data_IF_800299406895
#
_entry.id   IF_800299406895
#
_cell.length_a   1.000
_cell.length_b   1.000
_cell.length_c   1.000
_cell.angle_alpha   90.00
_cell.angle_beta   90.00
_cell.angle_gamma   90.00
#
_symmetry.space_group_name_H-M   'P 1'
#
loop_
_entity.id
_entity.type
_entity.pdbx_description
1 polymer ?
#
# COMPACT_ATOMS: atom_id res chain seq x y z
N UNK A 1 -20.87 0.61 2.91
CA UNK A 1 -20.87 0.50 4.05
C UNK A 1 -19.51 0.31 4.38
N UNK A 2 -18.69 0.88 5.41
CA UNK A 2 -17.73 1.09 6.05
C UNK A 2 -17.49 0.43 7.35
N UNK A 3 -16.63 -0.74 7.35
CA UNK A 3 -16.46 -1.01 8.66
C UNK A 3 -15.58 -0.87 9.45
N UNK A 4 -15.27 -0.57 10.84
CA UNK A 4 -14.26 0.28 12.20
C UNK A 4 -13.54 -0.91 12.59
N UNK A 5 -12.77 -0.51 13.10
CA UNK A 5 -11.66 -1.57 13.82
C UNK A 5 -9.95 -1.22 13.54
N UNK A 6 -9.81 -1.06 12.00
CA UNK A 6 -8.41 -1.01 11.61
C UNK A 6 -7.50 -0.40 12.52
N UNK A 7 -7.82 0.67 13.25
CA UNK A 7 -7.04 1.30 14.82
C UNK A 7 -6.40 0.25 15.70
N UNK A 8 -6.70 -0.96 15.84
CA UNK A 8 -6.32 -1.78 16.17
C UNK A 8 -5.10 -2.89 15.75
N UNK A 9 -4.91 -2.31 14.84
CA UNK A 9 -4.08 -3.44 13.74
C UNK A 9 -2.67 -3.40 13.98
N UNK A 10 -2.02 -2.12 14.18
CA UNK A 10 -0.63 -2.20 14.55
C UNK A 10 -0.43 -3.06 15.83
N UNK A 11 -1.51 -3.46 16.92
CA UNK A 11 -1.09 -3.70 18.17
C UNK A 11 -1.28 -5.37 17.73
N UNK A 12 -2.44 -5.66 16.85
CA UNK A 12 -2.51 -7.26 16.05
C UNK A 12 -1.11 -7.78 15.85
N UNK A 13 -0.60 -6.85 14.76
CA UNK A 13 0.52 -7.32 13.62
C UNK A 13 1.97 -7.77 14.52
N UNK A 14 2.04 -7.04 15.83
CA UNK A 14 2.99 -6.97 16.47
C UNK A 14 3.44 -8.31 17.44
N UNK A 15 1.50 -8.26 18.02
CA UNK A 15 1.14 -9.82 19.13
C UNK A 15 1.54 -10.87 17.66
N UNK A 16 0.84 -11.05 16.58
CA UNK A 16 1.20 -11.74 15.84
C UNK A 16 2.53 -12.12 15.11
N UNK A 17 3.41 -11.05 15.26
CA UNK A 17 4.97 -11.54 14.63
C UNK A 17 5.69 -11.82 16.03
N UNK A 18 5.53 -11.92 16.67
CA UNK A 18 6.32 -12.89 17.51
C UNK A 18 6.63 -14.17 17.41
N UNK A 19 5.66 -14.79 16.59
CA UNK A 19 5.68 -16.30 16.31
C UNK A 19 6.66 -16.20 15.02
N UNK A 20 6.18 -15.21 14.03
CA UNK A 20 7.17 -15.08 13.18
C UNK A 20 8.97 -14.85 13.03
N UNK A 21 8.93 -14.12 14.09
CA UNK A 21 10.38 -13.82 15.02
C UNK A 21 11.70 -15.12 14.72
N UNK A 22 11.23 -15.91 14.68
CA UNK A 22 11.91 -17.37 14.52
C UNK A 22 11.73 -18.22 13.11
N UNK A 23 10.68 -17.90 12.58
CA UNK A 23 10.36 -18.73 11.64
C UNK A 23 12.08 -18.74 10.16
N UNK A 24 12.05 -19.27 9.74
CA UNK A 24 12.87 -19.64 8.73
C UNK A 24 12.39 -19.74 7.26
N UNK A 25 11.32 -19.02 6.76
CA UNK A 25 10.42 -18.75 5.49
C UNK A 25 11.28 -18.27 4.80
N UNK A 26 11.05 -18.80 3.59
CA UNK A 26 12.12 -18.30 2.03
C UNK A 26 11.89 -16.73 1.96
N UNK A 27 10.94 -15.96 2.58
CA UNK A 27 10.90 -14.02 2.55
C UNK A 27 11.27 -13.67 3.91
N UNK A 28 11.41 -14.17 4.86
CA UNK A 28 12.16 -13.55 5.80
C UNK A 28 13.60 -12.95 5.61
N UNK A 29 13.77 -11.61 5.45
CA UNK A 29 14.89 -10.83 5.66
C UNK A 29 15.95 -10.83 6.98
N UNK A 30 15.46 -11.82 7.39
CA UNK A 30 16.14 -11.98 8.88
C UNK A 30 17.88 -11.71 9.16
N UNK A 31 18.63 -10.67 9.54
CA UNK A 31 19.88 -11.09 9.56
C UNK A 31 20.83 -10.07 7.69
N UNK A 32 19.48 -9.76 7.64
CA UNK A 32 19.98 -9.15 6.10
C UNK A 32 19.89 -7.54 6.39
N UNK A 33 18.55 -7.16 7.25
CA UNK A 33 18.31 -5.76 7.41
C UNK A 33 18.87 -5.37 9.24
N UNK A 34 19.03 -4.03 9.22
CA UNK A 34 18.95 -3.45 10.51
C UNK A 34 17.37 -2.69 11.00
N UNK A 35 16.99 -3.25 11.40
CA UNK A 35 15.24 -2.89 11.85
C UNK A 35 15.24 -2.45 13.22
N UNK A 36 14.23 -1.22 13.60
CA UNK A 36 13.78 -0.90 14.46
C UNK A 36 12.33 -0.81 14.89
N UNK A 37 11.62 -1.52 15.58
CA UNK A 37 9.89 -1.18 15.48
C UNK A 37 10.53 0.44 16.50
N UNK A 38 9.89 1.40 15.53
CA UNK A 38 9.83 2.92 16.08
C UNK A 38 8.71 3.17 16.51
N UNK A 39 7.77 2.60 16.74
CA UNK A 39 6.45 2.59 17.98
C UNK A 39 5.23 3.40 16.92
N UNK A 40 4.60 3.71 17.70
CA UNK A 40 3.22 4.57 16.54
C UNK A 40 3.49 5.93 16.83
N UNK A 41 2.52 6.29 15.76
CA UNK A 41 2.72 8.07 15.83
C UNK A 41 1.03 8.57 16.75
N UNK A 42 1.23 9.19 17.53
CA UNK A 42 0.23 9.74 18.17
C UNK A 42 0.09 11.03 17.46
N UNK A 43 -1.28 11.52 17.43
CA UNK A 43 -2.08 12.16 16.68
C UNK A 43 -3.69 11.96 17.55
N UNK A 44 -4.03 13.31 17.57
CA UNK A 44 -5.66 13.05 18.12
C UNK A 44 -6.46 12.90 17.24
N UNK A 45 -7.25 11.42 18.58
CA UNK A 45 -8.44 10.64 17.81
C UNK A 45 -9.62 11.61 17.23
N UNK A 46 -9.56 11.31 16.09
CA UNK A 46 -11.10 11.59 15.47
C UNK A 46 -10.00 13.13 14.13
N UNK A 47 -9.20 13.86 14.66
CA UNK A 47 -8.85 14.79 13.73
C UNK A 47 -7.71 14.11 12.52
N UNK A 48 -8.77 14.03 11.52
CA UNK A 48 -7.89 13.98 10.34
C UNK A 48 -6.31 14.88 9.97
N UNK A 49 -6.84 16.15 9.86
CA UNK A 49 -5.40 17.04 9.55
C UNK A 49 -4.54 16.99 10.60
N UNK A 50 -4.40 17.00 11.67
CA UNK A 50 -3.90 16.79 12.79
C UNK A 50 -2.85 15.21 12.56
N UNK A 51 -3.77 14.06 11.95
CA UNK A 51 -3.46 12.67 11.67
C UNK A 51 -2.63 12.99 10.55
N UNK A 52 -2.73 13.50 9.52
CA UNK A 52 -1.92 13.88 8.09
C UNK A 52 -0.39 14.73 8.42
N UNK A 53 -0.68 15.57 9.47
CA UNK A 53 0.91 16.61 9.69
C UNK A 53 1.25 15.75 10.85
N UNK A 54 0.91 14.91 11.75
CA UNK A 54 1.97 14.67 12.83
C UNK A 54 2.13 13.18 12.14
N UNK A 55 1.62 12.33 11.16
CA UNK A 55 2.51 11.26 10.30
C UNK A 55 3.69 11.55 9.37
N UNK A 56 3.37 12.72 8.83
CA UNK A 56 4.17 13.55 7.31
C UNK A 56 5.24 13.97 8.41
N UNK A 57 5.20 14.32 9.32
CA UNK A 57 6.11 15.24 10.67
C UNK A 57 7.19 13.83 10.99
N UNK A 58 6.85 12.87 11.38
CA UNK A 58 7.35 11.73 12.28
C UNK A 58 8.19 11.13 10.85
N UNK A 59 7.29 11.05 9.69
CA UNK A 59 7.69 9.92 8.86
C UNK A 59 9.44 10.99 8.23
N UNK A 60 9.22 12.27 8.11
CA UNK A 60 10.30 13.20 8.00
C UNK A 60 11.10 12.94 8.57
N UNK A 61 11.09 12.91 10.13
CA UNK A 61 12.32 12.86 10.78
C UNK A 61 12.90 11.60 10.95
N UNK A 62 12.15 11.05 10.80
CA UNK A 62 13.37 9.42 10.37
C UNK A 62 14.01 9.38 9.22
N UNK A 63 12.87 9.55 7.80
CA UNK A 63 13.57 9.98 6.26
C UNK A 63 15.11 10.73 6.90
N UNK A 64 14.93 11.80 7.60
CA UNK A 64 16.16 13.02 7.67
C UNK A 64 17.36 12.02 8.23
N UNK A 65 17.26 11.59 9.02
CA UNK A 65 18.33 10.44 9.93
C UNK A 65 18.71 9.15 8.67
N UNK A 66 18.19 8.87 7.92
CA UNK A 66 18.65 8.33 6.49
C UNK A 66 18.20 6.68 6.15
N UNK A 67 17.02 6.63 7.72
CA UNK A 67 16.38 5.21 7.39
C UNK A 67 15.50 5.29 6.39
N UNK A 68 14.62 4.06 6.07
CA UNK A 68 13.51 3.70 5.28
C UNK A 68 12.00 3.07 6.37
N UNK A 69 11.16 4.06 5.89
CA UNK A 69 9.70 3.50 6.41
C UNK A 69 9.20 2.62 6.09
N UNK A 70 9.06 1.29 7.10
CA UNK A 70 7.81 0.66 6.91
C UNK A 70 6.86 0.41 8.21
N UNK A 71 5.43 1.45 7.24
CA UNK A 71 4.40 1.62 7.89
C UNK A 71 3.30 0.62 8.04
N UNK A 72 2.45 0.38 8.81
CA UNK A 72 1.72 -0.72 9.23
C UNK A 72 0.44 0.17 10.02
N UNK A 73 -0.98 -0.44 9.74
CA UNK A 73 -1.89 -0.33 10.10
C UNK A 73 -3.22 0.42 9.64
N UNK A 74 -3.99 0.98 10.20
CA UNK A 74 -4.58 2.17 9.87
C UNK A 74 -5.77 1.88 9.18
N UNK A 75 -6.39 2.35 7.96
CA UNK A 75 -7.17 2.92 7.31
C UNK A 75 -6.19 3.13 5.44
N UNK A 76 -6.83 2.93 4.70
CA UNK A 76 -6.31 3.19 3.43
C UNK A 76 -5.44 4.61 2.94
N UNK A 77 -5.55 6.01 4.42
CA UNK A 77 -5.34 7.02 4.23
C UNK A 77 -3.62 7.20 4.43
N UNK A 78 -3.17 5.92 5.12
CA UNK A 78 -1.62 5.56 5.91
C UNK A 78 -0.46 6.44 4.38
N UNK A 79 -0.92 5.77 3.36
CA UNK A 79 0.27 6.22 1.95
C UNK A 79 0.09 7.63 1.77
N UNK A 80 -1.25 8.26 2.00
CA UNK A 80 -0.70 9.84 1.94
C UNK A 80 -0.01 10.62 2.07
N UNK A 81 0.20 10.75 3.94
CA UNK A 81 1.08 11.50 4.28
C UNK A 81 2.43 10.85 4.29
N UNK A 82 2.65 9.33 4.45
CA UNK A 82 4.47 8.80 3.71
C UNK A 82 4.62 9.15 2.57
N UNK A 83 3.70 9.00 1.80
CA UNK A 83 4.42 9.38 0.06
C UNK A 83 4.35 10.85 0.31
N UNK A 84 3.93 11.91 0.86
CA UNK A 84 4.36 13.34 0.77
C UNK A 84 5.58 13.33 1.56
N UNK A 85 5.67 12.96 2.59
CA UNK A 85 7.14 12.80 3.01
C UNK A 85 8.22 12.19 1.95
N UNK A 86 8.41 11.41 1.58
CA UNK A 86 9.39 10.68 0.72
C UNK A 86 9.29 11.64 -0.28
N UNK A 87 8.52 11.97 -1.15
CA UNK A 87 8.42 12.75 -2.46
C UNK A 87 9.22 14.11 -1.81
N UNK A 88 9.05 14.94 -1.04
CA UNK A 88 9.79 15.87 -0.58
C UNK A 88 11.26 15.64 -0.12
N UNK A 89 11.32 14.52 0.48
CA UNK A 89 12.94 13.74 0.64
C UNK A 89 13.74 13.81 -0.40
N UNK A 90 12.78 13.16 -1.17
CA UNK A 90 13.85 12.64 -2.72
C UNK A 90 13.55 13.91 -3.73
N UNK A 91 12.87 14.82 -3.69
CA UNK A 91 12.91 16.05 -4.35
C UNK A 91 12.54 14.96 -5.40
N UNK A 92 11.28 14.66 -5.69
CA UNK A 92 10.37 13.89 -7.36
C UNK A 92 9.48 13.34 -7.02
N UNK A 93 8.69 12.95 -7.99
CA UNK A 93 7.46 11.91 -8.31
C UNK A 93 8.30 10.53 -7.73
N UNK A 94 7.32 9.98 -7.52
CA UNK A 94 7.35 8.42 -6.92
C UNK A 94 6.53 7.68 -8.05
N UNK A 95 6.88 6.17 -8.73
CA UNK A 95 5.29 5.22 -9.16
C UNK A 95 4.96 4.44 -7.87
N UNK A 96 3.33 4.23 -7.98
CA UNK A 96 3.27 3.41 -6.83
C UNK A 96 2.88 2.24 -7.04
N UNK A 97 3.22 0.84 -6.43
CA UNK A 97 3.04 0.02 -7.16
C UNK A 97 1.33 -0.47 -5.55
N UNK A 98 0.54 -0.42 -6.46
CA UNK A 98 -0.56 -0.26 -5.10
C UNK A 98 -1.18 -2.26 -5.19
N UNK A 99 -1.22 -2.65 -4.33
CA UNK A 99 -1.58 -4.05 -4.54
C UNK A 99 -3.66 -3.72 -3.20
N UNK A 100 -4.44 -3.96 -4.01
CA UNK A 100 -5.66 -3.22 -3.13
C UNK A 100 -7.00 -4.04 -4.38
N UNK A 101 -8.03 -4.36 -3.74
CA UNK A 101 -9.46 -4.71 -4.53
C UNK A 101 -9.73 -3.22 -4.96
N UNK A 102 -9.46 -2.01 -4.41
CA UNK A 102 -10.09 -0.59 -5.04
C UNK A 102 -8.95 -0.13 -5.61
N UNK A 103 -9.38 0.93 -6.27
CA UNK A 103 -8.42 2.24 -7.13
C UNK A 103 -7.72 3.09 -5.44
N UNK A 104 -9.19 3.22 -4.95
CA UNK A 104 -8.64 4.37 -3.98
C UNK A 104 -8.68 5.54 -4.88
N UNK A 105 -9.21 5.74 -6.08
CA UNK A 105 -9.03 7.16 -6.92
C UNK A 105 -10.38 7.15 -7.00
N UNK A 106 -11.42 7.08 -6.33
CA UNK A 106 -13.12 7.93 -6.00
C UNK A 106 -13.23 9.00 -6.22
N UNK A 107 -13.70 9.68 -6.94
CA UNK A 107 -14.77 11.03 -7.08
C UNK A 107 -14.56 10.91 -5.65
N UNK A 108 -14.48 12.62 -5.61
CA UNK A 108 -14.28 13.17 -3.86
C UNK A 108 -15.89 13.15 -3.57
N UNK A 109 -16.15 12.73 -2.53
CA UNK A 109 -17.43 12.30 -1.75
C UNK A 109 -17.67 13.59 -0.33
N UNK A 110 -16.48 14.02 0.08
CA UNK A 110 -16.13 14.66 0.92
C UNK A 110 -15.21 15.93 0.95
N UNK A 111 -15.24 17.13 1.39
CA UNK A 111 -14.57 18.52 1.60
C UNK A 111 -12.79 18.16 2.49
N UNK A 112 -12.54 16.54 2.21
CA UNK A 112 -11.40 15.92 2.97
C UNK A 112 -10.88 14.58 2.28
N UNK A 113 -9.78 14.52 3.02
CA UNK A 113 -9.01 12.92 1.74
C UNK A 113 -9.75 12.18 2.49
N UNK A 114 -9.76 11.16 2.19
CA UNK A 114 -10.45 9.42 2.56
C UNK A 114 -9.46 8.23 1.89
N UNK A 115 -9.56 7.10 3.06
CA UNK A 115 -8.88 6.03 2.03
C UNK A 115 -9.45 5.36 0.67
N UNK A 116 -10.60 6.12 0.36
CA UNK A 116 -10.67 5.83 -0.85
C UNK A 116 -10.64 7.28 -1.92
N UNK A 117 -9.91 8.15 -1.46
CA UNK A 117 -9.61 9.09 -2.25
C UNK A 117 -8.10 9.27 -2.82
N UNK A 118 -7.75 8.87 -2.09
CA UNK A 118 -5.71 9.41 -1.71
C UNK A 118 -4.98 9.63 -2.82
N UNK A 119 -4.94 8.41 -3.77
CA UNK A 119 -4.30 8.67 -4.73
C UNK A 119 -4.48 9.47 -5.78
N UNK A 120 -6.03 10.44 -5.82
CA UNK A 120 -5.92 11.69 -6.24
C UNK A 120 -5.09 12.28 -5.81
N UNK A 121 -4.98 12.54 -4.64
CA UNK A 121 -4.44 13.90 -3.84
C UNK A 121 -3.44 13.52 -4.08
N UNK A 122 -2.41 12.53 -3.76
CA UNK A 122 -0.68 12.29 -3.94
C UNK A 122 -0.42 12.68 -5.55
N UNK A 123 -1.42 12.24 -6.77
CA UNK A 123 -1.07 12.61 -8.04
C UNK A 123 -1.53 14.63 -8.57
N UNK A 124 -2.36 15.40 -7.37
CA UNK A 124 -2.66 16.36 -8.16
C UNK A 124 -1.71 17.00 -7.40
N UNK A 125 -1.18 16.50 -6.12
CA UNK A 125 0.27 17.59 -5.44
C UNK A 125 0.90 16.95 -6.22
N UNK A 126 0.93 15.90 -7.47
CA UNK A 126 2.06 16.27 -7.81
C UNK A 126 3.48 15.34 -7.40
N UNK A 127 3.38 14.59 -6.12
CA UNK A 127 4.08 13.68 -5.43
C UNK A 127 4.01 12.19 -6.38
N UNK A 128 3.14 12.16 -6.90
CA UNK A 128 2.97 10.86 -7.35
C UNK A 128 3.04 10.95 -9.51
N UNK A 129 3.36 10.13 -9.80
CA UNK A 129 3.30 10.11 -11.04
C UNK A 129 2.22 8.57 -11.90
N UNK A 130 0.75 9.26 -11.98
CA UNK A 130 0.19 8.18 -12.22
C UNK A 130 -0.07 7.42 -13.75
N UNK A 131 0.81 7.98 -14.43
CA UNK A 131 0.69 7.47 -15.78
C UNK A 131 1.77 6.52 -16.06
N UNK A 132 2.79 6.54 -14.71
CA UNK A 132 3.96 4.91 -14.19
C UNK A 132 3.50 4.58 -13.03
N UNK A 133 2.09 4.64 -12.31
CA UNK A 133 1.96 3.96 -11.37
C UNK A 133 1.19 2.72 -11.64
N UNK A 134 1.00 1.45 -10.75
CA UNK A 134 -0.56 0.88 -11.22
C UNK A 134 -0.72 0.14 -9.78
N UNK A 135 -2.44 -0.05 -10.29
CA UNK A 135 -3.37 -0.73 -8.89
C UNK A 135 -3.29 -2.05 -9.49
N UNK A 136 -2.63 -3.21 -8.73
CA UNK A 136 -3.13 -4.46 -8.80
C UNK A 136 -4.17 -4.98 -8.01
N UNK A 137 -5.39 -6.31 -8.93
CA UNK A 137 -6.07 -6.90 -8.12
C UNK A 137 -7.36 -5.69 -7.85
N UNK A 138 -7.92 -5.02 -8.65
CA UNK A 138 -9.01 -4.20 -8.86
C UNK A 138 -10.29 -5.52 -9.30
N UNK A 139 -11.14 -5.25 -8.31
CA UNK A 139 -12.35 -5.78 -8.60
C UNK A 139 -13.55 -4.99 -8.95
N UNK A 140 -14.59 -5.37 -10.36
CA UNK A 140 -15.17 -4.22 -10.23
C UNK A 140 -16.49 -4.25 -10.01
N UNK A 141 -16.58 -4.44 -8.21
CA UNK A 141 -17.81 -4.54 -7.53
C UNK A 141 -18.46 -3.12 -7.30
N UNK A 142 -17.58 -2.00 -7.74
CA UNK A 142 -18.09 -0.94 -7.37
C UNK A 142 -17.35 -0.03 -8.35
N UNK A 143 -17.93 0.91 -9.42
CA UNK A 143 -17.91 2.29 -10.36
C UNK A 143 -17.69 3.14 -9.21
N UNK A 144 -17.01 3.84 -8.78
CA UNK A 144 -17.33 5.47 -8.12
C UNK A 144 -16.31 6.42 -8.84
N UNK A 145 -16.38 6.49 -10.24
CA UNK A 145 -15.81 7.57 -11.17
C UNK A 145 -14.25 7.52 -10.93
N UNK A 146 -13.60 8.56 -11.45
CA UNK A 146 -11.79 8.64 -11.67
C UNK A 146 -11.39 7.51 -11.90
N UNK A 147 -11.74 6.57 -12.57
CA UNK A 147 -11.02 4.74 -12.28
C UNK A 147 -9.59 4.90 -13.20
N UNK A 148 -8.93 6.06 -13.82
CA UNK A 148 -8.13 6.28 -14.68
C UNK A 148 -6.55 6.74 -13.98
N UNK A 149 -6.64 6.82 -12.99
CA UNK A 149 -5.27 7.71 -12.37
C UNK A 149 -3.90 6.72 -12.71
N UNK A 150 -4.01 5.61 -12.41
CA UNK A 150 -2.66 4.52 -12.17
C UNK A 150 -3.63 3.57 -13.44
N UNK A 151 -2.32 2.93 -14.05
CA UNK A 151 -2.67 1.46 -15.36
C UNK A 151 -3.61 0.72 -13.71
N UNK A 152 -4.27 -0.19 -14.37
CA UNK A 152 -5.37 -1.57 -13.90
C UNK A 152 -4.54 -2.82 -14.11
N UNK A 153 -4.12 -3.26 -13.35
CA UNK A 153 -4.13 -5.28 -13.53
C UNK A 153 -5.20 -5.77 -12.82
N UNK A 154 -6.68 -5.59 -13.52
CA UNK A 154 -7.67 -6.07 -12.24
C UNK A 154 -7.82 -7.91 -11.90
N UNK A 155 -8.23 -8.05 -11.21
CA UNK A 155 -8.01 -9.20 -10.27
C UNK A 155 -8.08 -10.89 -10.98
N UNK A 156 -9.12 -10.83 -12.15
CA UNK A 156 -9.47 -11.95 -12.98
C UNK A 156 -8.35 -11.61 -14.01
N UNK A 157 -7.82 -10.37 -14.17
CA UNK A 157 -6.68 -10.73 -15.47
C UNK A 157 -5.37 -11.67 -14.99
N UNK A 158 -5.00 -10.56 -13.81
CA UNK A 158 -3.66 -11.42 -12.89
C UNK A 158 -3.72 -12.90 -12.50
N UNK A 159 -5.36 -13.51 -12.20
CA UNK A 159 -5.40 -14.38 -12.10
C UNK A 159 -4.63 -15.58 -13.18
N UNK A 160 -5.33 -15.09 -13.97
CA UNK A 160 -5.55 -15.94 -15.67
C UNK A 160 -4.14 -15.89 -16.06
N UNK A 161 -3.40 -14.82 -16.12
CA UNK A 161 -2.37 -15.09 -16.63
C UNK A 161 -1.20 -15.27 -15.18
N UNK A 162 -1.56 -15.05 -14.07
CA UNK A 162 -0.50 -15.67 -12.86
C UNK A 162 0.61 -14.56 -12.55
N UNK A 163 0.76 -14.82 -11.58
CA UNK A 163 1.97 -13.63 -10.94
C UNK A 163 3.63 -13.51 -11.48
N UNK A 164 4.00 -14.16 -11.90
CA UNK A 164 5.19 -13.86 -12.87
C UNK A 164 4.64 -12.71 -13.98
N UNK A 165 4.11 -13.08 -14.67
CA UNK A 165 3.16 -12.27 -15.71
C UNK A 165 2.58 -10.63 -15.06
N UNK A 166 2.11 -10.63 -14.37
CA UNK A 166 1.68 -9.50 -13.03
C UNK A 166 2.90 -8.65 -12.60
N UNK A 167 4.20 -9.84 -12.01
CA UNK A 167 5.29 -8.67 -11.69
C UNK A 167 6.16 -8.08 -13.07
N UNK A 168 6.23 -8.74 -14.75
CA UNK A 168 6.92 -8.07 -15.66
C UNK A 168 6.03 -7.07 -15.88
N UNK A 169 4.74 -6.80 -16.09
CA UNK A 169 3.38 -5.93 -16.33
C UNK A 169 3.98 -4.41 -15.43
N UNK A 170 4.14 -4.95 -14.17
CA UNK A 170 4.15 -4.36 -13.25
C UNK A 170 5.67 -3.26 -13.31
N UNK A 171 6.66 -3.90 -13.84
CA UNK A 171 7.87 -3.51 -14.07
C UNK A 171 8.19 -2.83 -15.51
N UNK A 172 7.49 -3.43 -16.62
CA UNK A 172 7.04 -2.51 -17.81
C UNK A 172 6.56 -0.84 -17.05
N UNK A 173 5.43 -1.10 -16.82
CA UNK A 173 5.26 0.17 -16.09
C UNK A 173 5.79 1.00 -15.37
N UNK A 174 6.30 0.73 -14.13
CA UNK A 174 7.22 1.63 -13.18
C UNK A 174 8.23 2.05 -13.64
N UNK A 175 8.74 0.92 -14.68
CA UNK A 175 10.42 1.33 -15.26
C UNK A 175 11.06 1.97 -14.19
N UNK A 176 12.13 2.28 -14.52
CA UNK A 176 13.58 3.35 -13.83
C UNK A 176 13.16 4.22 -12.86
N UNK A 177 11.37 4.35 -12.34
CA UNK A 177 11.13 5.50 -11.64
C UNK A 177 11.63 4.75 -9.79
N UNK A 178 11.44 5.60 -8.97
CA UNK A 178 11.44 5.70 -7.40
C UNK A 178 10.17 5.21 -7.39
N UNK A 179 9.87 3.64 -6.52
CA UNK A 179 8.51 3.28 -6.07
C UNK A 179 8.62 3.21 -5.09
N UNK A 180 7.15 3.60 -4.65
CA UNK A 180 6.44 3.56 -3.06
C UNK A 180 5.33 2.06 -3.59
N UNK A 181 6.03 1.12 -2.59
CA UNK A 181 4.95 -0.48 -2.30
C UNK A 181 3.88 0.16 -1.63
N UNK A 182 2.65 -0.15 -1.92
CA UNK A 182 1.06 0.02 -0.70
C UNK A 182 0.59 -1.30 -0.60
N UNK A 183 -0.05 -1.83 0.05
CA UNK A 183 -0.29 -3.20 0.14
C UNK A 183 -1.45 -3.10 1.48
N UNK A 184 -2.83 -2.77 0.55
CA UNK A 184 -4.04 -3.54 1.03
C UNK A 184 -4.64 -4.87 1.29
N UNK A 185 -4.45 -5.32 2.33
CA UNK A 185 -5.14 -6.56 2.89
C UNK A 185 -6.32 -7.31 1.91
N UNK A 186 -7.22 -6.49 1.75
CA UNK A 186 -8.10 -6.49 0.80
C UNK A 186 -8.16 -7.13 -0.55
N UNK A 187 -6.69 -6.64 -1.38
CA UNK A 187 -6.22 -7.14 -2.02
C UNK A 187 -6.06 -9.08 -2.43
N UNK A 188 -5.91 -9.92 -0.83
CA UNK A 188 -6.40 -10.75 -0.89
C UNK A 188 -7.54 -11.04 -1.00
N UNK A 189 -8.12 -12.31 -1.34
CA UNK A 189 -8.94 -13.28 -1.44
C UNK A 189 -10.22 -13.03 -0.20
N UNK A 190 -11.05 -12.96 0.12
CA UNK A 190 -11.79 -12.10 1.58
C UNK A 190 -11.46 -14.19 2.24
N UNK A 191 -11.31 -14.73 1.73
CA UNK A 191 -11.10 -16.36 2.68
C UNK A 191 -9.88 -16.06 3.44
N UNK A 192 -8.72 -15.42 2.32
CA UNK A 192 -8.02 -15.15 3.31
C UNK A 192 -7.36 -13.82 3.75
N UNK A 193 -8.12 -13.24 3.88
CA UNK A 193 -8.43 -11.69 4.78
C UNK A 193 -9.33 -11.17 4.68
N UNK A 194 -10.36 -12.06 5.32
CA UNK A 194 -12.05 -11.36 6.22
C UNK A 194 -11.47 -10.27 6.97
N UNK A 195 -10.80 -9.73 7.70
CA UNK A 195 -10.81 -9.17 8.57
C UNK A 195 -10.37 -7.60 8.35
N UNK A 196 -10.63 -7.75 7.07
CA UNK A 196 -10.48 -6.12 6.23
C UNK A 196 -11.51 -5.04 6.04
N UNK A 197 -11.08 -4.37 6.05
CA UNK A 197 -12.36 -2.99 5.50
C UNK A 197 -13.38 -3.21 5.11
N UNK A 198 -13.18 -4.03 3.70
CA UNK A 198 -13.37 -3.91 2.63
C UNK A 198 -13.57 -4.97 1.97
N UNK A 199 -13.84 -6.24 2.56
CA UNK A 199 -13.26 -7.82 1.88
C UNK A 199 -14.20 -7.86 0.80
N UNK A 200 -13.41 -8.27 -0.55
CA UNK A 200 -13.77 -8.62 -2.00
C UNK A 200 -13.42 -10.21 -1.91
N UNK A 201 -14.19 -10.54 -3.02
CA UNK A 201 -14.08 -12.29 -2.97
C UNK A 201 -13.26 -12.35 -4.55
N UNK A 202 -12.77 -13.26 -5.04
CA UNK A 202 -12.27 -13.34 -5.77
C UNK A 202 -10.87 -13.05 -6.20
N UNK A 203 -10.28 -12.85 -5.06
CA UNK A 203 -8.74 -12.52 -4.83
C UNK A 203 -8.00 -13.46 -4.65
N UNK A 204 -6.36 -12.74 -5.38
CA UNK A 204 -4.98 -13.93 -5.12
C UNK A 204 -4.98 -14.51 -3.82
N UNK A 205 -4.37 -15.56 -3.64
CA UNK A 205 -3.78 -16.26 -2.22
C UNK A 205 -2.46 -15.66 -2.04
N UNK A 206 -1.92 -15.78 -0.85
CA UNK A 206 -0.65 -15.72 -0.40
C UNK A 206 0.45 -16.09 -1.57
N UNK A 207 0.23 -17.36 -1.79
CA UNK A 207 1.30 -18.20 -2.33
C UNK A 207 1.38 -16.79 -4.02
N UNK A 208 0.37 -16.86 -4.61
CA UNK A 208 0.45 -15.60 -5.83
C UNK A 208 1.80 -14.64 -5.53
N UNK A 209 1.27 -13.63 -4.16
CA UNK A 209 1.83 -13.05 -4.01
C UNK A 209 3.50 -12.90 -3.85
N UNK A 210 3.97 -14.33 -3.00
CA UNK A 210 4.91 -14.72 -2.95
C UNK A 210 5.95 -15.01 -4.25
N UNK A 211 4.77 -15.90 -5.30
CA UNK A 211 5.94 -15.78 -6.52
C UNK A 211 6.05 -14.59 -6.97
N UNK A 212 4.54 -13.33 -7.25
CA UNK A 212 5.05 -12.20 -8.24
C UNK A 212 6.83 -11.46 -7.33
N UNK A 213 6.65 -11.35 -5.72
CA UNK A 213 7.83 -11.01 -5.61
C UNK A 213 8.88 -11.47 -5.56
N UNK A 214 9.10 -13.11 -5.61
CA UNK A 214 10.22 -13.89 -6.34
C UNK A 214 10.59 -13.36 -7.74
N UNK A 215 9.75 -13.03 -9.15
CA UNK A 215 9.64 -13.07 -9.93
C UNK A 215 10.28 -11.33 -9.97
N UNK A 216 10.15 -10.43 -9.22
CA UNK A 216 11.12 -9.47 -9.44
C UNK A 216 12.21 -9.67 -8.49
N UNK A 217 12.31 -10.21 -7.65
CA UNK A 217 13.63 -10.07 -7.20
C UNK A 217 14.71 -11.38 -7.68
N UNK A 218 14.12 -12.04 -9.13
CA UNK A 218 15.01 -13.15 -9.83
C UNK A 218 15.67 -12.41 -11.04
N UNK A 219 14.94 -11.04 -11.16
CA UNK A 219 16.07 -9.90 -11.99
C UNK A 219 17.02 -9.23 -11.44
N UNK A 220 18.21 -9.35 -12.31
CA UNK A 220 19.51 -8.95 -12.05
C UNK A 220 19.43 -7.59 -12.20
#
# INVERSE_FOLDING_TARGET
>A
MARSGQRFMPRAIREASIWYGWARAPFVASGELKMVDYGDVLFHPGNLWDYLEQTEKAVTGILESGVSVFACGGDRSIPLPVVRAYGKRLGGKLSLIHFDAHSDAYAELYPYPTGGTWVNELTDEGWVDGGRSVTLGVRPTREFGKADVFHQLGSEMILDHGPVWAAERTLEIVGDNRVYITFDPDFLDASQAPAVHTPEPLGPDMRFVIKYFNALMARD
#
